data_IF_581298454400
#
_entry.id   IF_581298454400
#
_cell.length_a   1.000
_cell.length_b   1.000
_cell.length_c   1.000
_cell.angle_alpha   90.00
_cell.angle_beta   90.00
_cell.angle_gamma   90.00
#
_symmetry.space_group_name_H-M   'P 1'
#
loop_
_entity.id
_entity.type
_entity.pdbx_description
1 polymer ?
#
# COMPACT_ATOMS: atom_id res chain seq x y z
N UNK A 1 -20.24 9.42 29.08
CA UNK A 1 -19.27 8.67 27.74
C UNK A 1 -19.89 8.44 26.54
N UNK A 2 -19.88 9.03 25.56
CA UNK A 2 -20.16 9.10 24.52
C UNK A 2 -19.18 7.54 23.59
N UNK A 3 -19.91 6.17 23.38
CA UNK A 3 -19.08 5.27 22.49
C UNK A 3 -18.59 5.98 21.15
N UNK A 4 -17.49 6.27 21.03
CA UNK A 4 -17.13 6.66 19.22
C UNK A 4 -17.85 5.25 18.47
N UNK A 5 -18.47 5.26 17.80
CA UNK A 5 -19.21 4.03 16.65
C UNK A 5 -17.54 4.08 15.85
N UNK A 6 -16.85 3.30 16.45
CA UNK A 6 -15.67 2.38 15.75
C UNK A 6 -16.34 1.72 14.30
N UNK A 7 -16.80 2.25 13.62
CA UNK A 7 -17.31 1.38 12.36
C UNK A 7 -16.45 0.25 11.85
N UNK A 8 -17.24 -0.58 12.37
CA UNK A 8 -15.66 -1.56 11.91
C UNK A 8 -16.73 -2.16 10.29
N UNK A 9 -15.51 -1.66 9.64
CA UNK A 9 -15.50 -1.92 8.20
C UNK A 9 -15.39 -3.69 7.94
N UNK A 10 -16.98 -4.31 7.25
CA UNK A 10 -16.92 -5.70 7.42
C UNK A 10 -15.37 -6.25 6.84
N UNK A 11 -14.59 -6.89 7.13
CA UNK A 11 -13.63 -7.77 6.01
C UNK A 11 -13.36 -8.11 4.59
N UNK A 12 -15.24 -8.08 4.50
CA UNK A 12 -15.90 -8.21 3.07
C UNK A 12 -15.86 -7.34 1.99
N UNK A 13 -16.22 -5.70 2.80
CA UNK A 13 -16.08 -4.28 2.67
C UNK A 13 -14.51 -3.90 1.97
N UNK A 14 -13.67 -4.59 3.52
CA UNK A 14 -12.28 -3.94 3.15
C UNK A 14 -11.64 -4.36 1.67
N UNK A 15 -11.94 -5.70 1.59
CA UNK A 15 -11.79 -6.51 0.91
C UNK A 15 -11.85 -6.31 -0.75
N UNK A 16 -13.47 -5.85 -0.84
CA UNK A 16 -13.98 -5.45 -2.07
C UNK A 16 -13.49 -3.93 -2.46
N UNK A 17 -12.90 -2.98 -1.62
CA UNK A 17 -12.27 -1.77 -1.71
C UNK A 17 -11.10 -1.89 -2.31
N UNK A 18 -10.56 -2.82 -1.91
CA UNK A 18 -8.90 -2.81 -2.65
C UNK A 18 -8.79 -3.82 -3.85
N UNK A 19 -9.53 -5.16 -3.53
CA UNK A 19 -9.97 -5.49 -5.31
C UNK A 19 -10.01 -4.45 -6.09
N UNK A 20 -11.14 -3.53 -6.01
CA UNK A 20 -11.43 -2.61 -6.99
C UNK A 20 -10.62 -1.64 -7.28
N UNK A 21 -8.72 -1.39 -7.36
CA UNK A 21 -8.07 -0.54 -7.22
C UNK A 21 -7.40 -1.30 -8.64
N UNK A 22 -7.77 -2.96 -8.65
CA UNK A 22 -7.52 -3.56 -10.12
C UNK A 22 -8.63 -3.60 -11.46
N UNK A 23 -9.63 -3.03 -10.96
CA UNK A 23 -10.40 -2.62 -12.06
C UNK A 23 -10.37 -1.61 -12.62
N UNK A 24 -9.31 -0.18 -12.06
CA UNK A 24 -8.99 1.02 -12.79
C UNK A 24 -8.01 0.79 -13.64
N UNK A 25 -8.47 1.65 -14.74
CA UNK A 25 -7.35 1.44 -15.53
C UNK A 25 -6.37 2.13 -15.27
N UNK A 26 -4.73 2.22 -15.97
CA UNK A 26 -3.52 2.27 -15.35
C UNK A 26 -3.71 4.12 -16.15
N UNK A 27 -2.99 5.02 -15.56
CA UNK A 27 -3.05 6.19 -15.59
C UNK A 27 -2.72 6.42 -17.14
N UNK A 28 -3.30 8.00 -17.60
CA UNK A 28 -3.35 8.05 -18.75
C UNK A 28 -1.33 8.37 -19.52
N UNK A 29 -1.15 9.23 -18.63
CA UNK A 29 -0.01 10.05 -18.78
C UNK A 29 1.36 9.13 -17.87
N UNK A 30 2.50 9.34 -18.39
CA UNK A 30 3.73 8.67 -17.85
C UNK A 30 4.16 9.70 -17.17
N UNK A 31 3.57 10.53 -16.78
CA UNK A 31 3.81 11.59 -15.57
C UNK A 31 2.97 10.87 -14.30
N UNK A 32 1.56 10.79 -14.82
CA UNK A 32 0.61 9.89 -13.52
C UNK A 32 1.51 8.56 -13.07
N UNK A 33 1.86 8.28 -14.23
CA UNK A 33 2.40 6.75 -13.52
C UNK A 33 3.62 6.62 -12.49
N UNK A 34 4.42 7.77 -13.20
CA UNK A 34 5.51 7.62 -12.67
C UNK A 34 5.10 8.43 -10.63
N UNK A 35 4.43 9.33 -10.76
CA UNK A 35 4.02 10.17 -10.11
C UNK A 35 3.35 9.03 -8.31
N UNK A 36 2.48 8.01 -9.28
CA UNK A 36 1.92 6.67 -8.23
C UNK A 36 2.86 6.15 -8.39
N UNK A 37 4.30 5.58 -9.20
CA UNK A 37 5.01 4.78 -8.35
C UNK A 37 6.04 5.16 -7.52
N UNK A 38 5.99 6.10 -7.46
CA UNK A 38 6.54 7.56 -6.42
C UNK A 38 6.11 7.38 -5.09
N UNK A 39 4.47 7.32 -4.72
CA UNK A 39 3.71 7.18 -3.95
C UNK A 39 3.73 5.99 -3.23
N UNK A 40 3.98 4.99 -4.33
CA UNK A 40 3.97 3.47 -4.19
C UNK A 40 5.15 3.05 -3.57
N UNK A 41 6.22 3.67 -3.47
CA UNK A 41 7.55 3.38 -2.98
C UNK A 41 7.85 3.96 -1.44
N UNK A 42 7.26 5.02 -1.52
CA UNK A 42 6.50 5.78 0.09
C UNK A 42 5.85 4.97 1.08
N UNK A 43 4.82 4.29 0.22
CA UNK A 43 3.73 3.77 1.13
C UNK A 43 4.34 2.26 1.51
N UNK A 44 5.10 1.64 0.51
CA UNK A 44 6.04 0.30 1.03
C UNK A 44 7.24 0.87 1.95
N UNK A 45 8.03 1.90 2.25
CA UNK A 45 8.81 2.24 3.27
C UNK A 45 8.24 2.20 4.59
N UNK A 46 6.57 3.06 4.33
CA UNK A 46 6.05 2.88 5.52
C UNK A 46 5.46 1.78 6.27
N UNK A 47 4.92 0.77 5.65
CA UNK A 47 4.62 -0.87 5.50
C UNK A 47 5.82 -1.66 6.09
N UNK A 48 7.06 -1.24 5.47
CA UNK A 48 8.67 -1.85 6.53
C UNK A 48 8.60 -1.60 7.45
N UNK A 49 8.43 -0.14 8.36
CA UNK A 49 8.53 0.20 9.24
C UNK A 49 6.84 -0.81 10.37
N UNK A 50 5.91 -0.71 9.89
CA UNK A 50 5.34 -1.05 10.84
C UNK A 50 5.59 -2.88 11.03
N UNK A 51 5.84 -3.36 9.66
CA UNK A 51 6.26 -4.70 9.51
C UNK A 51 7.26 -5.20 11.09
N UNK A 52 8.46 -4.52 10.74
CA UNK A 52 9.42 -4.67 11.58
C UNK A 52 9.06 -4.36 13.41
N UNK A 53 8.36 -3.33 13.58
CA UNK A 53 7.34 -2.85 14.79
C UNK A 53 6.62 -4.07 15.56
N UNK A 54 5.95 -4.77 13.89
CA UNK A 54 5.14 -6.17 14.40
C UNK A 54 5.90 -7.49 14.66
N UNK A 55 7.25 -7.60 14.45
CA UNK A 55 8.11 -9.01 14.47
C UNK A 55 7.88 -9.80 13.51
N UNK A 56 7.67 -9.19 12.41
CA UNK A 56 7.45 -9.64 10.71
C UNK A 56 8.19 -9.20 9.93
N UNK A 57 9.51 -10.27 9.81
CA UNK A 57 10.97 -9.44 9.08
C UNK A 57 10.73 -10.08 8.16
N UNK A 58 10.12 -11.31 8.08
CA UNK A 58 9.79 -11.95 6.73
C UNK A 58 9.32 -11.10 5.47
N UNK A 59 8.03 -10.37 5.97
CA UNK A 59 7.24 -9.24 5.37
C UNK A 59 7.99 -8.01 5.31
N UNK A 60 8.67 -7.63 6.46
CA UNK A 60 9.74 -6.41 5.99
C UNK A 60 10.64 -6.26 4.57
N UNK A 61 10.90 -8.04 4.51
CA UNK A 61 12.07 -7.86 3.49
C UNK A 61 11.57 -8.25 2.08
N UNK A 62 10.17 -8.96 2.22
CA UNK A 62 9.69 -8.33 1.08
C UNK A 62 8.86 -7.01 0.46
N UNK A 63 8.81 -6.33 1.22
CA UNK A 63 8.42 -4.93 1.23
C UNK A 63 9.51 -4.18 1.04
N UNK A 64 11.05 -4.58 1.06
CA UNK A 64 12.19 -3.73 0.92
C UNK A 64 12.41 -4.18 -0.34
N UNK A 65 12.13 -5.25 -1.00
CA UNK A 65 12.63 -5.81 -2.61
C UNK A 65 11.81 -4.68 -3.46
N UNK A 66 10.49 -4.84 -2.52
CA UNK A 66 8.90 -3.92 -3.73
C UNK A 66 9.68 -2.50 -3.81
N UNK A 67 9.80 -2.16 -2.60
CA UNK A 67 10.19 -0.52 -2.45
C UNK A 67 11.68 -0.44 -3.26
N UNK A 68 12.68 -1.05 -3.46
CA UNK A 68 13.40 -0.93 -4.54
C UNK A 68 13.33 -1.16 -5.89
N UNK A 69 12.40 -1.51 -6.80
CA UNK A 69 12.02 -1.99 -7.35
C UNK A 69 11.50 -0.93 -8.00
N UNK A 70 10.51 0.06 -6.85
CA UNK A 70 9.56 1.14 -7.63
C UNK A 70 10.63 2.28 -7.65
N UNK A 71 11.89 2.52 -6.98
CA UNK A 71 12.53 3.37 -7.10
C UNK A 71 13.20 3.42 -8.40
N UNK A 72 13.70 1.80 -8.56
CA UNK A 72 15.00 1.70 -9.60
C UNK A 72 14.68 2.75 -11.23
N UNK A 73 13.09 2.39 -11.48
CA UNK A 73 12.57 3.27 -12.32
C UNK A 73 12.70 2.23 -13.47
N UNK A 74 12.04 1.53 -13.65
CA UNK A 74 11.78 0.69 -15.06
C UNK A 74 10.74 1.23 -15.99
#
# INVERSE_FOLDING_TARGET
MKLMSETICSPVTAAARQAGVFLLPPAESAIERGDHRMAAATLARQAIECAVRAGREDMAFALLDIAQELEAGA
#
